data_IF_163059594809
#
_entry.id   IF_163059594809
#
_cell.length_a   1.000
_cell.length_b   1.000
_cell.length_c   1.000
_cell.angle_alpha   90.00
_cell.angle_beta   90.00
_cell.angle_gamma   90.00
#
_symmetry.space_group_name_H-M   'P 1'
#
loop_
_entity.id
_entity.type
_entity.pdbx_description
1 polymer ?
#
# COMPACT_ATOMS: atom_id res chain seq x y z
N UNK A 1 -1.00 13.52 29.52
CA UNK A 1 -0.18 14.95 28.80
C UNK A 1 0.59 14.33 27.82
N UNK A 2 0.62 13.81 26.57
CA UNK A 2 0.99 12.99 25.39
C UNK A 2 2.70 13.49 25.94
N UNK A 3 3.62 12.86 25.17
CA UNK A 3 5.13 12.43 25.44
C UNK A 3 5.72 11.80 24.81
N UNK A 4 6.55 12.77 23.49
CA UNK A 4 6.63 11.64 22.55
C UNK A 4 7.87 10.72 23.27
N UNK A 5 8.64 11.09 24.00
CA UNK A 5 9.50 10.30 25.33
C UNK A 5 8.87 9.15 25.73
N UNK A 6 7.87 9.13 25.96
CA UNK A 6 7.04 8.05 26.82
C UNK A 6 6.24 7.10 25.95
N UNK A 7 7.28 6.27 25.13
CA UNK A 7 6.66 5.18 24.39
C UNK A 7 7.39 3.53 24.58
N UNK A 8 6.42 2.86 24.50
CA UNK A 8 4.43 3.06 24.17
C UNK A 8 3.70 4.22 25.42
N UNK A 9 2.86 4.41 25.36
CA UNK A 9 2.38 5.27 26.23
C UNK A 9 1.49 3.89 27.47
N UNK A 10 1.68 4.95 28.62
CA UNK A 10 0.80 4.23 29.90
C UNK A 10 -0.61 4.52 29.70
N UNK A 11 -0.95 4.46 28.84
CA UNK A 11 -2.26 4.97 28.84
C UNK A 11 -3.07 3.15 28.31
N UNK A 12 -4.64 3.37 28.86
CA UNK A 12 -5.54 2.07 28.75
C UNK A 12 -5.61 2.00 27.54
N UNK A 13 -5.02 1.54 26.74
CA UNK A 13 -5.52 0.77 25.01
C UNK A 13 -6.02 -0.01 24.79
N UNK A 14 -6.74 -1.23 26.13
CA UNK A 14 -8.00 -2.10 25.56
C UNK A 14 -8.86 -2.11 26.44
N UNK A 15 -9.50 -0.64 25.78
CA UNK A 15 -10.84 -0.04 26.19
C UNK A 15 -11.86 -1.24 26.02
N UNK A 16 -13.00 -1.45 26.33
CA UNK A 16 -14.19 -2.35 26.09
C UNK A 16 -14.56 -1.93 24.48
N UNK A 17 -14.83 -0.99 23.88
CA UNK A 17 -14.83 -0.24 22.61
C UNK A 17 -13.69 -0.98 21.75
N UNK A 18 -12.44 -0.38 21.92
CA UNK A 18 -11.38 -1.03 21.54
C UNK A 18 -11.22 -1.96 21.41
N UNK A 19 -11.33 -3.08 22.58
CA UNK A 19 -11.28 -4.44 22.48
C UNK A 19 -12.43 -5.25 21.32
N UNK A 20 -13.85 -4.65 21.25
CA UNK A 20 -14.88 -4.95 19.95
C UNK A 20 -14.70 -4.45 19.14
N UNK A 21 -14.26 -3.50 18.99
CA UNK A 21 -13.57 -2.96 17.52
C UNK A 21 -12.01 -3.72 16.75
N UNK A 22 -11.48 -4.14 17.51
CA UNK A 22 -9.99 -5.00 17.45
C UNK A 22 -10.47 -6.62 17.26
N UNK A 23 -11.30 -7.02 17.59
CA UNK A 23 -12.08 -8.49 17.39
C UNK A 23 -12.74 -8.61 15.79
N UNK A 24 -13.27 -7.55 15.75
CA UNK A 24 -13.79 -7.13 13.95
C UNK A 24 -13.01 -7.11 13.17
N UNK A 25 -11.68 -5.92 13.08
CA UNK A 25 -10.35 -5.98 12.29
C UNK A 25 -9.68 -7.33 12.19
N UNK A 26 -9.33 -7.74 13.28
CA UNK A 26 -8.77 -8.94 13.07
C UNK A 26 -9.65 -10.37 12.18
N UNK A 27 -10.69 -10.50 12.06
CA UNK A 27 -11.49 -11.41 11.91
C UNK A 27 -11.55 -11.24 10.27
N UNK A 28 -11.75 -9.58 10.02
CA UNK A 28 -11.62 -9.00 8.17
C UNK A 28 -10.19 -9.50 8.09
N UNK A 29 -9.09 -9.36 8.45
CA UNK A 29 -7.77 -9.32 8.29
C UNK A 29 -7.09 -10.50 7.63
N UNK A 30 -7.84 -11.98 8.48
CA UNK A 30 -7.62 -12.85 8.67
C UNK A 30 -8.70 -13.88 7.34
N UNK A 31 -9.65 -13.16 6.73
CA UNK A 31 -10.33 -13.22 5.76
C UNK A 31 -9.92 -12.87 4.71
N UNK A 32 -9.42 -12.19 4.79
CA UNK A 32 -8.64 -11.29 3.73
C UNK A 32 -6.90 -11.89 3.40
N UNK A 33 -6.71 -12.72 4.44
CA UNK A 33 -5.54 -13.11 4.19
C UNK A 33 -5.41 -14.64 3.57
N UNK A 34 -6.54 -15.04 3.92
CA UNK A 34 -7.54 -16.28 3.73
C UNK A 34 -7.45 -16.32 2.16
N UNK A 35 -8.56 -15.79 1.89
CA UNK A 35 -8.45 -15.64 0.21
C UNK A 35 -7.53 -15.04 -0.57
N UNK A 36 -6.62 -14.44 -0.28
CA UNK A 36 -5.52 -13.86 -0.90
C UNK A 36 -4.77 -15.34 -1.26
N UNK A 37 -4.32 -16.15 -0.75
CA UNK A 37 -4.14 -17.57 -0.92
C UNK A 37 -5.01 -18.47 -2.30
N UNK A 38 -6.23 -17.88 -2.47
CA UNK A 38 -6.97 -18.83 -3.37
C UNK A 38 -6.65 -18.22 -5.03
N UNK A 39 -5.68 -16.85 -5.11
CA UNK A 39 -5.13 -16.91 -6.41
C UNK A 39 -3.62 -17.52 -6.50
N UNK A 40 -3.72 -18.36 -7.33
CA UNK A 40 -2.68 -19.00 -7.76
C UNK A 40 -1.41 -18.58 -8.27
N UNK A 41 -1.34 -17.37 -8.73
CA UNK A 41 -0.02 -16.16 -8.50
C UNK A 41 -0.28 -15.19 -7.59
N UNK A 42 -0.03 -15.20 -6.59
CA UNK A 42 0.26 -13.82 -5.37
C UNK A 42 0.40 -12.27 -5.96
N UNK A 43 1.80 -12.82 -7.01
CA UNK A 43 2.59 -11.38 -7.62
C UNK A 43 1.39 -10.96 -8.22
N UNK A 44 -0.14 -11.07 -8.75
CA UNK A 44 -1.31 -10.88 -9.42
C UNK A 44 -1.48 -9.30 -8.50
N UNK A 45 -1.63 -9.95 -7.72
CA UNK A 45 -2.32 -8.71 -5.78
C UNK A 45 -1.82 -8.33 -5.67
N UNK A 46 -0.04 -8.47 -5.86
CA UNK A 46 1.24 -7.13 -5.17
C UNK A 46 1.23 -6.23 -6.06
N UNK A 47 1.10 -6.68 -7.47
CA UNK A 47 1.50 -5.69 -8.67
C UNK A 47 -0.17 -4.75 -9.25
N UNK A 48 -0.95 -5.18 -8.61
CA UNK A 48 -2.06 -4.48 -9.08
C UNK A 48 -2.86 -3.90 -7.88
N UNK A 49 -2.62 -4.42 -6.76
CA UNK A 49 -3.37 -3.70 -5.17
C UNK A 49 -2.00 -2.95 -4.85
N UNK A 50 -0.61 -3.02 -4.72
CA UNK A 50 -0.02 -1.90 -4.59
C UNK A 50 -0.08 -0.51 -5.34
N UNK A 51 -0.57 -0.84 -6.61
CA UNK A 51 -0.68 0.69 -7.09
C UNK A 51 -1.97 1.40 -6.94
N UNK A 52 -2.92 1.14 -5.87
CA UNK A 52 -4.40 1.31 -5.34
C UNK A 52 -3.48 2.27 -3.92
N UNK A 53 -2.76 1.43 -3.49
CA UNK A 53 -2.69 1.99 -2.34
C UNK A 53 -1.53 3.40 -2.38
N UNK A 54 -0.73 3.24 -3.31
CA UNK A 54 0.30 4.30 -3.62
C UNK A 54 -0.38 5.13 -4.07
N UNK A 55 -1.43 4.98 -5.25
CA UNK A 55 -2.27 6.33 -5.64
C UNK A 55 -2.68 7.11 -4.32
N UNK A 56 -3.64 6.16 -3.44
CA UNK A 56 -4.29 6.58 -2.70
C UNK A 56 -3.68 7.10 -1.70
N UNK A 57 -2.46 6.48 -1.05
CA UNK A 57 -1.49 7.51 -0.16
C UNK A 57 -0.94 8.60 -1.25
N UNK A 58 -0.36 8.75 -2.27
CA UNK A 58 0.03 9.96 -2.38
C UNK A 58 -1.07 11.06 -2.87
N UNK A 59 -2.62 10.41 -3.02
CA UNK A 59 -3.47 11.90 -2.56
C UNK A 59 -3.61 12.28 -1.48
N UNK A 60 -2.80 11.66 -0.39
CA UNK A 60 -3.58 12.02 1.03
C UNK A 60 -2.09 13.57 0.74
N UNK A 61 -1.29 13.72 0.46
CA UNK A 61 -0.01 14.50 0.35
C UNK A 61 -0.75 15.79 -1.03
N UNK A 62 -2.08 15.91 -1.56
CA UNK A 62 -2.24 16.15 -2.73
C UNK A 62 -1.44 15.89 -4.25
N UNK A 63 -0.94 14.55 -4.18
CA UNK A 63 -0.28 14.39 -4.84
C UNK A 63 -1.18 13.44 -6.14
N UNK A 64 -2.12 13.81 -6.97
CA UNK A 64 -3.29 13.64 -7.81
C UNK A 64 -2.84 13.07 -9.15
N UNK A 65 -3.38 11.48 -8.93
CA UNK A 65 -3.28 11.03 -10.63
C UNK A 65 -4.67 10.13 -10.43
N UNK A 66 -5.05 9.49 -11.29
CA UNK A 66 -5.55 8.92 -12.58
C UNK A 66 -5.33 7.31 -12.07
N UNK A 67 -5.82 6.12 -11.89
CA UNK A 67 -5.79 5.31 -11.98
C UNK A 67 -5.24 4.18 -13.44
N UNK A 68 -5.85 5.33 -14.59
CA UNK A 68 -5.92 4.64 -16.33
C UNK A 68 -4.32 5.20 -16.64
N UNK A 69 -3.87 6.75 -15.94
CA UNK A 69 -2.73 7.21 -16.27
C UNK A 69 -1.40 6.48 -15.80
N UNK A 70 -1.69 5.97 -14.18
CA UNK A 70 -1.00 4.78 -14.02
C UNK A 70 -0.42 3.38 -14.07
N UNK A 71 -1.71 2.80 -14.55
CA UNK A 71 -1.30 1.72 -15.75
C UNK A 71 -0.70 1.96 -16.92
N UNK A 72 -1.29 3.04 -17.51
CA UNK A 72 -1.03 3.09 -18.71
C UNK A 72 1.06 3.72 -18.54
N UNK A 73 1.48 4.42 -17.68
CA UNK A 73 2.78 4.81 -17.05
C UNK A 73 3.51 3.41 -16.92
N UNK A 74 2.67 2.46 -16.28
CA UNK A 74 3.66 1.09 -16.01
C UNK A 74 4.39 0.16 -16.78
N UNK A 75 3.68 0.67 -18.67
CA UNK A 75 4.11 -0.50 -19.65
C UNK A 75 4.73 1.15 -21.26
N UNK A 76 4.04 2.02 -20.51
CA UNK A 76 4.62 2.97 -21.78
C UNK A 76 6.32 3.83 -21.52
N UNK A 77 7.02 4.03 -22.79
CA UNK A 77 8.18 4.56 -22.87
C UNK A 77 7.56 5.85 -22.90
N UNK A 78 6.63 6.81 -22.50
CA UNK A 78 6.50 7.89 -22.51
C UNK A 78 6.86 8.37 -21.48
N UNK A 79 7.33 9.93 -21.57
CA UNK A 79 7.31 10.68 -20.66
C UNK A 79 6.47 10.21 -19.17
N UNK A 80 6.74 9.82 -17.98
CA UNK A 80 5.59 10.24 -16.84
C UNK A 80 5.58 11.51 -16.11
N UNK A 81 4.90 11.91 -15.77
CA UNK A 81 4.35 13.33 -15.10
C UNK A 81 5.14 13.14 -13.57
N UNK A 82 5.42 14.14 -13.41
CA UNK A 82 6.38 14.00 -11.88
C UNK A 82 4.95 13.44 -10.76
N UNK A 83 3.65 13.74 -11.04
CA UNK A 83 3.03 13.01 -9.75
C UNK A 83 2.74 11.31 -9.84
N UNK A 84 2.85 10.90 -11.56
CA UNK A 84 2.55 9.53 -12.10
C UNK A 84 3.91 8.85 -11.82
N UNK A 85 5.00 9.82 -11.33
CA UNK A 85 6.78 9.20 -11.06
C UNK A 85 6.35 8.86 -9.28
N UNK A 86 6.64 9.53 -8.75
CA UNK A 86 5.85 9.57 -7.01
C UNK A 86 5.19 8.55 -6.85
N UNK A 87 3.74 8.67 -7.33
CA UNK A 87 3.23 7.06 -6.59
C UNK A 87 3.68 5.99 -7.61
N UNK A 88 4.56 5.53 -8.54
CA UNK A 88 5.53 4.81 -9.01
C UNK A 88 6.35 4.34 -7.51
N UNK A 89 7.10 5.75 -7.51
CA UNK A 89 8.37 5.53 -6.62
C UNK A 89 7.59 5.10 -5.51
N UNK A 90 6.41 5.06 -5.15
CA UNK A 90 5.79 4.44 -3.74
C UNK A 90 5.65 2.77 -4.32
N UNK A 91 4.90 2.42 -4.78
CA UNK A 91 4.86 1.42 -5.04
C UNK A 91 6.36 0.47 -4.98
N UNK A 92 7.33 1.07 -5.85
CA UNK A 92 8.68 0.60 -5.70
C UNK A 92 9.18 0.39 -4.51
N UNK A 93 9.10 1.55 -3.55
CA UNK A 93 9.39 1.30 -2.36
C UNK A 93 8.43 0.19 -1.18
N UNK A 94 7.38 0.16 -1.17
CA UNK A 94 6.79 -0.93 -1.08
C UNK A 94 7.16 -2.42 -1.05
N UNK A 95 7.60 -2.67 -2.37
CA UNK A 95 8.05 -3.74 -2.87
C UNK A 95 9.42 -4.08 -2.33
N UNK A 96 10.24 -3.27 -2.61
CA UNK A 96 11.33 -2.84 -1.45
C UNK A 96 11.62 -3.58 -0.18
N UNK A 97 10.59 -2.88 0.36
CA UNK A 97 10.38 -2.80 2.13
C UNK A 97 10.17 -4.14 2.18
N UNK A 98 8.89 -5.01 1.52
CA UNK A 98 8.75 -6.21 1.64
C UNK A 98 9.81 -7.16 1.32
N UNK A 99 10.36 -7.03 0.09
CA UNK A 99 12.02 -7.86 0.06
C UNK A 99 12.65 -8.30 1.50
N UNK A 100 12.98 -6.82 2.19
CA UNK A 100 13.39 -6.47 3.16
C UNK A 100 12.94 -7.74 4.17
N UNK A 101 11.72 -7.37 4.43
CA UNK A 101 10.97 -8.42 5.58
C UNK A 101 11.33 -9.94 5.24
N UNK A 102 11.18 -9.80 3.56
CA UNK A 102 10.65 -11.02 3.66
C UNK A 102 12.26 -12.21 3.71
N UNK A 103 13.35 -11.21 3.42
CA UNK A 103 15.19 -11.73 3.78
C UNK A 103 15.09 -11.83 5.07
N UNK A 104 15.18 -10.63 5.85
CA UNK A 104 15.67 -10.66 7.11
C UNK A 104 14.63 -10.92 8.26
N UNK A 105 13.38 -11.19 8.43
CA UNK A 105 12.60 -10.99 9.30
C UNK A 105 12.50 -9.93 10.31
N UNK A 106 12.50 -8.67 9.76
CA UNK A 106 12.40 -7.44 10.88
C UNK A 106 12.44 -6.70 10.10
N UNK A 107 12.21 -5.04 11.00
CA UNK A 107 11.93 -4.37 10.17
C UNK A 107 12.87 -2.85 11.07
N UNK A 108 13.97 -2.53 10.54
CA UNK A 108 14.94 -1.75 11.12
C UNK A 108 15.23 -0.56 10.32
N UNK A 109 15.95 0.60 11.41
CA UNK A 109 16.08 1.88 10.78
C UNK A 109 16.59 2.25 9.49
N UNK A 110 17.86 1.05 9.26
CA UNK A 110 18.40 0.47 7.84
C UNK A 110 16.78 0.33 6.59
N UNK A 111 16.54 -0.18 7.07
CA UNK A 111 15.51 -1.05 6.05
C UNK A 111 14.16 0.91 6.00
N UNK A 112 14.02 1.39 6.83
CA UNK A 112 13.21 2.91 6.29
C UNK A 112 14.25 3.59 5.79
N UNK A 113 14.81 3.93 6.32
CA UNK A 113 16.24 4.59 5.46
C UNK A 113 16.50 4.49 3.85
N UNK A 114 16.42 2.74 3.29
CA UNK A 114 16.07 2.32 1.86
C UNK A 114 14.73 2.28 1.51
N UNK A 115 13.85 2.55 2.24
CA UNK A 115 12.37 2.66 1.79
C UNK A 115 11.99 3.82 1.50
N UNK A 116 12.62 5.11 2.42
CA UNK A 116 12.22 6.24 1.92
C UNK A 116 13.28 6.87 1.04
N UNK A 117 14.56 6.31 0.78
CA UNK A 117 15.31 6.44 -0.46
C UNK A 117 15.18 5.56 -1.96
N UNK A 118 14.29 4.69 -1.96
CA UNK A 118 13.47 4.34 -2.39
C UNK A 118 12.18 5.40 -3.09
N UNK A 119 11.64 5.74 -2.18
CA UNK A 119 10.17 6.51 -2.72
C UNK A 119 10.87 7.70 -2.99
N UNK A 120 11.58 8.91 -1.96
CA UNK A 120 12.37 10.04 -2.57
C UNK A 120 13.19 10.46 -3.59
N UNK A 121 13.58 8.80 -3.98
CA UNK A 121 15.15 8.61 -4.99
C UNK A 121 15.77 9.71 -4.21
N UNK A 122 16.09 9.68 -3.51
CA UNK A 122 17.38 10.58 -2.19
C UNK A 122 18.03 9.69 -1.50
N UNK A 123 19.35 10.09 -0.84
CA UNK A 123 19.79 9.46 0.25
C UNK A 123 20.00 10.52 1.26
N UNK A 124 19.26 11.47 1.30
CA UNK A 124 19.60 12.44 2.47
C UNK A 124 19.36 12.11 4.18
N UNK A 125 18.79 10.80 4.44
CA UNK A 125 18.88 10.22 5.58
C UNK A 125 18.13 11.21 6.36
N UNK A 126 17.76 10.86 7.74
CA UNK A 126 17.20 11.37 8.53
C UNK A 126 17.53 13.03 8.38
N UNK A 127 16.70 13.58 8.94
CA UNK A 127 16.60 15.49 8.88
C UNK A 127 17.81 15.78 10.10
N UNK A 128 18.63 16.53 9.62
CA UNK A 128 19.95 17.33 10.64
C UNK A 128 19.59 18.55 10.41
N UNK A 129 18.88 19.74 10.07
CA UNK A 129 18.57 20.92 9.87
C UNK A 129 17.14 20.98 11.15
N UNK A 130 17.28 21.81 11.87
CA UNK A 130 16.60 22.48 12.97
C UNK A 130 15.27 23.18 12.22
N UNK A 131 14.00 23.81 12.52
CA UNK A 131 13.15 24.62 11.50
C UNK A 131 12.07 23.78 11.09
N UNK A 132 11.81 22.50 11.03
CA UNK A 132 11.14 21.64 10.69
C UNK A 132 9.61 22.09 11.73
N UNK A 133 8.29 22.40 10.91
CA UNK A 133 6.95 22.62 11.58
C UNK A 133 6.05 21.91 10.50
N UNK A 134 5.23 21.35 11.41
CA UNK A 134 3.80 21.22 10.61
C UNK A 134 2.75 21.70 10.85
N UNK A 135 2.27 22.28 9.38
CA UNK A 135 1.29 23.46 9.26
C UNK A 135 -0.17 23.32 8.70
N UNK A 136 -0.74 24.12 9.43
CA UNK A 136 -2.18 23.50 8.43
C UNK A 136 -2.43 24.27 6.58
N UNK A 137 -2.13 23.61 6.37
CA UNK A 137 -2.50 24.06 4.67
C UNK A 137 -3.33 25.00 4.25
N UNK A 138 -3.98 25.12 5.08
CA UNK A 138 -5.31 26.38 4.91
C UNK A 138 -5.54 27.75 5.35
N UNK A 139 -4.99 27.47 6.62
CA UNK A 139 -4.60 28.71 7.59
C UNK A 139 -3.37 28.88 7.69
N UNK A 140 -1.83 28.04 7.52
CA UNK A 140 -0.49 28.52 7.32
C UNK A 140 -0.29 28.23 9.18
N UNK A 141 -1.01 28.22 9.90
CA UNK A 141 -0.54 28.36 11.04
C UNK A 141 -0.29 26.35 11.79
N UNK A 142 1.24 26.66 12.50
CA UNK A 142 1.87 25.53 13.20
C UNK A 142 0.97 24.79 14.26
N UNK A 143 0.79 23.26 13.27
CA UNK A 143 -0.06 22.83 14.15
C UNK A 143 0.64 21.59 15.21
N UNK A 144 1.94 21.43 14.26
CA UNK A 144 2.94 20.34 15.58
C UNK A 144 4.33 21.12 15.04
N UNK A 145 5.28 20.83 16.18
CA UNK A 145 6.58 21.00 16.27
C UNK A 145 7.11 19.89 16.34
N UNK A 146 7.49 19.11 15.72
CA UNK A 146 8.50 17.60 15.76
C UNK A 146 9.73 18.12 16.43
N UNK A 147 10.61 17.29 17.19
CA UNK A 147 11.91 16.95 17.55
C UNK A 147 13.04 17.71 16.74
N UNK A 148 13.60 18.74 16.96
CA UNK A 148 14.45 19.43 15.98
C UNK A 148 15.82 19.17 15.68
N UNK A 149 16.40 18.50 17.03
CA UNK A 149 17.76 17.85 17.41
C UNK A 149 18.09 16.44 16.37
N UNK A 150 19.02 15.98 15.53
CA UNK A 150 19.35 15.19 14.92
C UNK A 150 19.70 13.54 16.03
N UNK A 151 20.31 14.16 16.81
CA UNK A 151 20.12 13.28 18.07
C UNK A 151 18.92 12.70 18.84
N UNK A 152 17.84 13.49 19.18
CA UNK A 152 16.85 13.52 19.63
C UNK A 152 15.88 12.27 18.69
N UNK A 153 15.84 12.83 17.39
CA UNK A 153 15.43 11.73 16.01
C UNK A 153 15.88 10.46 16.13
N UNK A 154 17.65 10.22 16.00
CA UNK A 154 18.01 9.10 16.03
C UNK A 154 17.97 8.30 17.16
N UNK A 155 17.97 8.88 18.82
CA UNK A 155 17.19 8.45 19.64
C UNK A 155 15.99 7.86 19.92
N UNK A 156 15.23 8.62 19.29
CA UNK A 156 14.00 8.13 18.91
C UNK A 156 13.18 7.07 18.05
N UNK A 157 13.80 7.24 17.00
CA UNK A 157 14.12 6.11 15.58
C UNK A 157 14.50 4.98 16.14
N UNK A 158 15.26 4.72 17.31
CA UNK A 158 16.25 3.65 17.72
C UNK A 158 14.99 3.14 18.61
N UNK A 159 14.38 3.79 19.25
CA UNK A 159 13.82 3.18 20.09
C UNK A 159 11.90 2.42 19.44
N UNK A 160 11.57 3.20 18.55
CA UNK A 160 10.89 3.18 17.50
C UNK A 160 11.25 1.67 16.89
N UNK A 161 12.22 1.67 16.71
CA UNK A 161 12.81 0.30 16.23
C UNK A 161 12.75 -0.81 16.97
N UNK A 162 13.10 -0.59 18.46
CA UNK A 162 13.27 -1.40 19.13
C UNK A 162 11.71 -1.68 19.80
N UNK A 163 10.71 -1.00 19.67
CA UNK A 163 9.32 -1.25 19.76
C UNK A 163 8.67 -2.34 18.44
N UNK A 164 9.12 -1.71 17.53
CA UNK A 164 8.87 -2.84 16.23
C UNK A 164 9.39 -4.31 16.14
N UNK A 165 10.40 -4.45 16.71
CA UNK A 165 11.11 -5.78 16.91
C UNK A 165 10.75 -6.63 18.03
N UNK A 166 10.24 -5.96 19.12
CA UNK A 166 10.49 -6.65 20.84
C UNK A 166 9.06 -7.26 20.70
N UNK A 167 9.26 -8.78 20.86
CA UNK A 167 8.51 -9.69 21.13
C UNK A 167 8.48 -9.67 22.50
N UNK A 168 9.31 -9.81 23.12
CA UNK A 168 9.60 -10.44 24.46
C UNK A 168 9.04 -9.18 25.84
N UNK A 169 7.95 -8.89 25.70
CA UNK A 169 7.17 -7.67 26.79
C UNK A 169 6.70 -8.73 27.67
N UNK A 170 6.80 -8.78 28.87
CA UNK A 170 5.93 -9.21 29.87
C UNK A 170 4.10 -8.88 30.06
N UNK A 171 3.96 -8.14 29.39
CA UNK A 171 2.75 -7.38 28.72
C UNK A 171 2.20 -7.35 27.15
N UNK A 172 2.34 -8.47 26.10
CA UNK A 172 2.04 -8.37 24.92
C UNK A 172 0.93 -7.19 24.03
N UNK A 173 1.28 -6.01 23.86
CA UNK A 173 0.37 -5.07 23.51
C UNK A 173 -0.36 -6.05 21.99
N UNK A 174 -1.58 -6.03 21.15
CA UNK A 174 -1.76 -6.61 20.70
C UNK A 174 -1.05 -5.93 18.89
N UNK A 175 -1.00 -6.52 18.13
CA UNK A 175 -0.05 -6.63 17.01
C UNK A 175 -0.83 -4.76 15.82
N UNK A 176 -2.59 -4.98 15.85
CA UNK A 176 -3.01 -3.83 15.30
C UNK A 176 -2.88 -2.58 16.15
N UNK A 177 -2.83 -2.79 17.48
CA UNK A 177 -2.75 -1.90 18.62
C UNK A 177 -1.29 -1.44 18.37
N UNK A 178 -0.45 -2.13 18.24
CA UNK A 178 1.00 -1.75 18.34
C UNK A 178 1.19 -1.15 16.96
N UNK A 179 0.59 -1.23 15.16
CA UNK A 179 0.47 -0.48 14.68
C UNK A 179 -0.05 0.86 14.57
N UNK A 180 -1.25 1.14 14.94
CA UNK A 180 -1.79 2.49 15.17
C UNK A 180 -0.83 3.16 16.43
N UNK A 181 -0.12 2.63 17.51
CA UNK A 181 0.93 3.29 18.29
C UNK A 181 2.02 3.64 17.48
N UNK A 182 2.46 2.56 16.56
CA UNK A 182 3.90 3.02 16.20
C UNK A 182 3.28 3.85 14.50
N UNK A 183 2.45 4.38 13.72
CA UNK A 183 2.02 4.93 12.97
C UNK A 183 2.26 6.28 13.62
N UNK A 184 1.26 6.65 14.75
CA UNK A 184 1.46 8.08 15.55
C UNK A 184 2.69 8.49 15.87
N UNK A 185 3.60 7.57 16.63
CA UNK A 185 4.62 7.77 17.09
C UNK A 185 5.77 8.05 15.98
N UNK A 186 6.00 7.25 14.63
CA UNK A 186 6.51 7.72 13.41
C UNK A 186 6.26 9.34 12.77
N UNK A 187 4.76 9.65 12.61
CA UNK A 187 4.27 10.50 12.36
C UNK A 187 4.70 11.79 13.51
N UNK A 188 4.99 11.82 14.84
CA UNK A 188 5.05 12.80 16.02
C UNK A 188 6.65 12.98 15.62
N UNK A 189 7.58 11.76 15.19
CA UNK A 189 8.50 11.94 15.38
C UNK A 189 9.46 12.57 13.84
N UNK A 190 8.83 12.53 13.06
CA UNK A 190 8.87 12.65 11.62
C UNK A 190 10.32 13.42 11.02
N UNK A 191 10.71 12.27 10.78
CA UNK A 191 12.35 11.79 11.00
C UNK A 191 12.94 12.50 9.61
N UNK A 192 12.16 12.67 8.39
CA UNK A 192 12.29 12.62 7.18
C UNK A 192 12.34 14.34 6.80
N UNK A 193 12.77 15.24 5.62
CA UNK A 193 13.05 15.84 5.35
C UNK A 193 11.42 16.21 4.14
N UNK A 194 10.97 15.33 3.55
CA UNK A 194 10.04 14.78 2.67
C UNK A 194 9.52 12.85 2.78
N UNK A 195 8.56 13.12 2.71
CA UNK A 195 7.90 11.67 2.31
C UNK A 195 8.00 10.64 4.06
N UNK A 196 7.40 11.71 5.00
CA UNK A 196 7.31 11.13 6.07
C UNK A 196 5.92 10.15 6.04
N UNK A 197 4.89 11.04 5.82
CA UNK A 197 3.57 10.09 5.35
C UNK A 197 3.42 9.12 5.00
N UNK A 198 4.10 8.98 3.65
CA UNK A 198 3.75 8.13 2.79
C UNK A 198 5.09 6.89 3.65
N UNK A 199 6.08 7.19 3.81
CA UNK A 199 6.91 6.26 4.46
C UNK A 199 5.80 5.52 6.07
N UNK A 200 5.69 6.27 6.78
CA UNK A 200 4.83 5.41 7.67
C UNK A 200 3.48 4.97 7.33
N UNK A 201 2.99 4.97 6.16
CA UNK A 201 1.82 3.98 5.85
C UNK A 201 2.44 3.03 5.57
N UNK A 202 3.75 2.93 4.13
CA UNK A 202 4.46 1.72 3.97
C UNK A 202 4.66 1.29 5.60
N UNK A 203 5.18 1.41 6.36
CA UNK A 203 5.75 1.17 7.58
C UNK A 203 4.26 -0.19 8.21
N UNK A 204 3.24 0.65 8.03
CA UNK A 204 1.72 -0.13 8.78
C UNK A 204 1.45 -1.03 8.10
N UNK A 205 2.05 -0.93 6.47
CA UNK A 205 1.48 -2.36 5.59
C UNK A 205 2.79 -3.60 5.93
N UNK A 206 3.79 -2.98 5.56
CA UNK A 206 4.98 -3.90 6.18
C UNK A 206 4.99 -4.38 7.63
N UNK A 207 4.42 -3.80 8.59
CA UNK A 207 3.84 -4.20 10.50
C UNK A 207 3.22 -5.18 10.11
N UNK A 208 2.21 -5.40 9.38
CA UNK A 208 1.27 -6.67 9.33
C UNK A 208 1.30 -7.56 8.92
N UNK A 209 2.74 -7.38 7.74
CA UNK A 209 3.54 -8.97 6.69
C UNK A 209 4.39 -9.19 8.31
N UNK A 210 4.96 -8.43 8.67
CA UNK A 210 6.38 -8.79 10.23
C UNK A 210 5.59 -9.69 10.60
N UNK A 211 4.12 -9.33 11.62
CA UNK A 211 3.80 -10.20 12.51
C UNK A 211 2.77 -11.06 11.99
N UNK A 212 3.07 -11.17 10.71
CA UNK A 212 2.43 -12.69 10.42
C UNK A 212 1.03 -12.39 10.37
N UNK A 213 0.13 -11.07 10.57
CA UNK A 213 -1.27 -10.82 9.96
C UNK A 213 -1.70 -11.02 8.58
N UNK A 214 -0.95 -10.22 7.98
CA UNK A 214 -1.04 -10.96 6.07
C UNK A 214 0.17 -11.64 5.73
N UNK A 215 0.23 -12.18 4.83
CA UNK A 215 1.58 -13.19 4.18
C UNK A 215 1.73 -11.72 2.84
N UNK A 216 0.92 -11.00 2.61
CA UNK A 216 1.71 -10.25 1.28
C UNK A 216 1.00 -8.75 1.49
N UNK A 217 1.90 -7.43 1.13
CA UNK A 217 1.22 -6.12 1.38
C UNK A 217 -0.54 -5.77 0.46
N UNK A 218 -1.07 -6.56 0.68
CA UNK A 218 -2.92 -6.17 -0.06
C UNK A 218 -3.72 -5.09 0.82
N UNK A 219 -3.16 -4.37 1.79
CA UNK A 219 -4.11 -4.27 2.29
C UNK A 219 -4.14 -2.28 1.88
N UNK A 220 -4.68 -2.00 1.73
CA UNK A 220 -5.00 -0.39 1.27
C UNK A 220 -5.64 0.68 2.32
N UNK A 221 -5.00 0.46 3.29
CA UNK A 221 -5.19 1.36 4.32
C UNK A 221 -5.31 3.04 4.20
N UNK A 222 -4.71 3.31 3.05
CA UNK A 222 -4.82 4.90 2.20
C UNK A 222 -5.99 5.19 2.01
N UNK A 223 -6.54 4.42 1.55
CA UNK A 223 -8.45 4.80 0.80
C UNK A 223 -9.22 5.13 1.69
N UNK A 224 -9.33 4.02 2.83
CA UNK A 224 -9.70 5.08 4.20
C UNK A 224 -9.29 6.14 4.72
N UNK A 225 -7.93 6.60 4.57
CA UNK A 225 -7.87 7.71 5.22
C UNK A 225 -7.62 8.90 4.00
N UNK A 226 -8.15 8.50 3.04
CA UNK A 226 -7.87 9.99 1.87
C UNK A 226 -9.86 10.30 1.98
N UNK A 227 -10.55 9.14 2.15
CA UNK A 227 -12.01 9.63 1.90
C UNK A 227 -11.87 10.13 3.51
N UNK A 228 -11.51 9.92 4.76
CA UNK A 228 -11.48 11.09 6.08
C UNK A 228 -10.55 11.41 6.30
N UNK A 229 -10.16 12.16 5.16
CA UNK A 229 -8.50 12.89 5.77
C UNK A 229 -8.39 13.70 6.68
N UNK A 230 -9.45 14.98 6.74
CA UNK A 230 -9.89 15.70 7.65
C UNK A 230 -9.87 14.81 9.03
N UNK A 231 -10.66 13.80 9.46
CA UNK A 231 -10.33 13.12 10.84
C UNK A 231 -9.48 12.62 11.09
N UNK A 232 -8.31 12.14 10.26
CA UNK A 232 -7.20 11.63 10.53
C UNK A 232 -6.41 12.06 11.15
N UNK A 233 -6.57 13.96 10.67
CA UNK A 233 -5.26 14.51 11.35
C UNK A 233 -6.09 15.31 12.29
N UNK A 234 -7.28 15.55 12.54
CA UNK A 234 -7.73 15.56 13.42
C UNK A 234 -7.43 14.65 15.08
N UNK A 235 -7.57 14.03 14.63
CA UNK A 235 -7.25 12.92 15.24
C UNK A 235 -6.00 12.33 16.14
N UNK A 236 -4.88 12.61 15.11
CA UNK A 236 -3.47 12.39 14.99
C UNK A 236 -3.33 13.56 16.16
N UNK A 237 -3.62 14.71 15.56
CA UNK A 237 -3.34 16.29 16.50
C UNK A 237 -3.94 15.96 18.40
N UNK A 238 -5.14 15.33 18.29
CA UNK A 238 -5.75 15.40 19.49
C UNK A 238 -5.22 14.40 20.28
N UNK A 239 -4.42 12.89 20.22
CA UNK A 239 -3.79 12.79 20.84
C UNK A 239 -2.04 13.39 20.89
N UNK A 240 -1.91 14.05 20.93
CA UNK A 240 -0.69 15.37 20.97
C UNK A 240 -1.02 16.36 21.90
N UNK A 241 -2.17 17.13 21.94
CA UNK A 241 -2.63 17.99 22.90
C UNK A 241 -3.61 17.43 24.18
N UNK A 242 -3.46 16.07 24.10
CA UNK A 242 -4.35 15.30 25.45
C UNK A 242 -4.34 13.98 26.17
N UNK A 243 -3.76 13.17 25.07
CA UNK A 243 -2.46 12.10 25.36
C UNK A 243 -3.92 10.97 25.63
N UNK A 244 -5.04 11.13 24.83
CA UNK A 244 -6.54 10.61 24.80
C UNK A 244 -6.23 9.45 23.50
N UNK A 245 -6.11 8.08 23.90
CA UNK A 245 -5.78 7.13 22.55
C UNK A 245 -6.73 7.15 21.53
N UNK A 246 -8.25 6.49 22.99
CA UNK A 246 -9.43 5.58 22.51
C UNK A 246 -9.74 5.97 20.73
N UNK A 247 -9.82 7.41 20.86
CA UNK A 247 -10.43 8.22 19.56
C UNK A 247 -9.44 7.62 18.29
N UNK A 248 -8.45 7.59 18.51
CA UNK A 248 -7.18 7.53 17.53
C UNK A 248 -7.46 5.39 16.79
N UNK A 249 -7.24 4.91 18.23
CA UNK A 249 -7.34 3.54 17.58
C UNK A 249 -8.92 2.99 17.59
N UNK A 250 -9.84 3.83 18.13
CA UNK A 250 -11.03 3.09 16.54
C UNK A 250 -11.18 3.39 15.43
N UNK A 251 -10.49 4.84 15.20
CA UNK A 251 -10.40 5.02 13.51
C UNK A 251 -9.48 4.57 12.66
N UNK A 252 -8.17 4.09 13.46
CA UNK A 252 -7.55 3.14 12.63
C UNK A 252 -7.66 1.95 12.87
N UNK A 253 -8.66 1.19 13.45
CA UNK A 253 -9.24 0.06 13.49
C UNK A 253 -10.14 -0.21 12.46
N UNK A 254 -11.27 0.87 12.70
CA UNK A 254 -12.17 1.00 11.40
C UNK A 254 -11.54 1.49 10.24
N UNK A 255 -10.06 2.03 10.01
CA UNK A 255 -9.60 1.63 8.36
C UNK A 255 -9.06 0.21 8.02
N UNK A 256 -8.53 -0.31 9.51
CA UNK A 256 -8.23 -1.67 9.00
C UNK A 256 -9.47 -2.89 8.53
N UNK A 257 -10.62 -2.51 9.52
CA UNK A 257 -11.84 -3.30 9.06
C UNK A 257 -12.44 -3.02 7.68
N UNK A 258 -12.89 -1.38 7.55
CA UNK A 258 -13.08 -1.13 5.96
C UNK A 258 -12.23 -1.88 4.91
N UNK A 259 -11.07 -1.55 4.73
CA UNK A 259 -10.05 -1.93 3.84
C UNK A 259 -9.87 -3.28 3.30
N UNK A 260 -10.10 -3.69 4.72
CA UNK A 260 -9.93 -5.50 4.58
C UNK A 260 -11.36 -5.91 4.01
N UNK A 261 -12.55 -5.59 4.08
CA UNK A 261 -13.95 -5.87 3.72
C UNK A 261 -13.60 -5.71 1.95
N UNK A 262 -13.20 -4.15 1.69
CA UNK A 262 -13.02 -3.66 0.37
C UNK A 262 -12.01 -5.00 -0.25
N UNK A 263 -10.74 -5.68 0.11
CA UNK A 263 -9.84 -5.88 0.14
C UNK A 263 -10.32 -7.52 -0.33
N UNK A 264 -11.21 -7.94 0.66
CA UNK A 264 -11.72 -9.34 0.02
C UNK A 264 -12.73 -9.44 -0.73
N UNK A 265 -13.89 -8.29 -1.41
CA UNK A 265 -14.41 -8.23 -2.11
C UNK A 265 -13.52 -7.70 -3.86
N UNK A 266 -12.80 -6.97 -3.53
CA UNK A 266 -11.29 -6.96 -5.30
C UNK A 266 -10.69 -8.39 -5.32
N UNK A 267 -10.35 -9.33 -4.17
CA UNK A 267 -9.60 -10.89 -4.26
C UNK A 267 -10.51 -11.05 -5.09
N UNK A 268 -12.10 -11.67 -4.38
CA UNK A 268 -13.30 -12.83 -5.00
C UNK A 268 -13.17 -11.88 -6.62
N UNK A 269 -13.55 -11.05 -7.17
CA UNK A 269 -14.19 -10.48 -7.86
C UNK A 269 -13.19 -10.80 -8.99
N UNK A 270 -11.53 -10.71 -8.85
CA UNK A 270 -10.17 -10.66 -9.69
C UNK A 270 -10.33 -12.59 -9.89
N UNK A 271 -10.81 -13.44 -8.57
CA UNK A 271 -10.56 -14.72 -8.42
C UNK A 271 -11.96 -15.39 -9.97
N UNK A 272 -13.26 -14.85 -9.39
CA UNK A 272 -14.03 -14.96 -10.03
C UNK A 272 -13.88 -14.80 -11.91
N UNK A 273 -13.16 -14.04 -11.79
CA UNK A 273 -12.77 -13.43 -13.20
C UNK A 273 -12.31 -14.09 -14.16
N UNK A 274 -11.06 -14.31 -13.19
CA UNK A 274 -9.82 -15.50 -13.41
C UNK A 274 -10.44 -16.80 -13.87
N UNK A 275 -11.38 -17.56 -13.16
CA UNK A 275 -12.12 -18.85 -13.44
C UNK A 275 -12.91 -18.49 -14.50
N UNK A 276 -13.87 -16.77 -15.12
CA UNK A 276 -14.64 -17.12 -16.12
C UNK A 276 -13.54 -17.07 -17.25
N UNK A 277 -12.34 -16.12 -17.08
CA UNK A 277 -11.48 -16.49 -18.48
C UNK A 277 -10.90 -17.28 -18.71
N UNK A 278 -10.53 -18.64 -17.94
CA UNK A 278 -9.79 -19.76 -17.80
C UNK A 278 -11.00 -20.62 -18.37
N UNK A 279 -11.87 -20.05 -17.94
CA UNK A 279 -13.30 -21.79 -18.50
C UNK A 279 -13.40 -21.25 -20.21
N UNK A 280 -13.76 -19.43 -20.63
CA UNK A 280 -13.96 -19.55 -21.56
C UNK A 280 -12.84 -19.43 -22.65
N UNK A 281 -11.96 -19.10 -22.65
CA UNK A 281 -10.07 -19.54 -23.34
C UNK A 281 -9.95 -20.55 -23.80
N UNK A 282 -9.94 -21.43 -22.72
CA UNK A 282 -9.87 -23.05 -22.46
C UNK A 282 -10.79 -24.15 -23.88
N UNK A 283 -11.86 -23.69 -23.74
CA UNK A 283 -13.11 -23.77 -24.54
C UNK A 283 -13.08 -22.92 -26.57
N UNK A 284 -12.88 -21.96 -26.21
CA UNK A 284 -13.10 -21.41 -27.59
C UNK A 284 -11.75 -21.22 -28.20
N UNK A 285 -10.26 -21.35 -27.66
CA UNK A 285 -9.13 -21.15 -28.17
C UNK A 285 -8.51 -22.03 -27.96
N UNK A 286 -7.33 -22.47 -28.89
CA UNK A 286 -6.39 -23.52 -28.88
C UNK A 286 -5.05 -23.32 -28.08
N UNK A 287 -4.68 -21.60 -27.67
CA UNK A 287 -3.36 -21.21 -27.31
C UNK A 287 -3.87 -21.07 -26.03
N UNK A 288 -4.90 -22.06 -25.17
CA UNK A 288 -4.86 -21.54 -23.70
C UNK A 288 -3.31 -22.03 -23.10
N UNK A 289 -3.51 -21.57 -21.79
CA UNK A 289 -2.32 -21.91 -21.34
C UNK A 289 -2.41 -21.16 -19.57
N UNK A 290 -2.69 -21.99 -18.41
CA UNK A 290 -2.15 -21.21 -17.12
C UNK A 290 -1.52 -19.66 -17.76
N UNK A 291 0.05 -19.75 -17.94
CA UNK A 291 0.35 -18.72 -17.94
C UNK A 291 0.49 -17.40 -18.91
N UNK A 292 -1.13 -17.96 -19.72
CA UNK A 292 -1.58 -16.70 -20.70
C UNK A 292 -2.99 -16.16 -19.64
N UNK A 293 -3.29 -16.84 -18.53
CA UNK A 293 -4.34 -16.46 -17.49
C UNK A 293 -3.68 -15.40 -16.56
N UNK A 294 -2.23 -16.13 -16.08
CA UNK A 294 -1.26 -15.38 -15.09
C UNK A 294 -1.38 -13.91 -15.95
N UNK A 295 -0.63 -14.61 -17.25
CA UNK A 295 0.14 -12.81 -17.49
C UNK A 295 -1.08 -11.78 -17.87
N UNK A 296 -2.47 -11.97 -18.61
CA UNK A 296 -3.62 -11.49 -18.12
C UNK A 296 -3.87 -10.47 -17.33
N UNK A 297 -3.86 -11.47 -16.19
CA UNK A 297 -4.60 -11.03 -14.79
C UNK A 297 -3.16 -9.96 -13.88
N UNK A 298 -1.60 -9.99 -14.43
CA UNK A 298 -0.62 -9.61 -13.57
C UNK A 298 -1.21 -7.72 -13.89
N UNK A 299 -1.16 -7.46 -14.46
CA UNK A 299 -1.78 -6.00 -14.78
C UNK A 299 -2.61 -6.03 -15.83
N UNK A 300 -3.58 -4.41 -16.05
CA UNK A 300 -4.75 -4.59 -17.25
C UNK A 300 -4.60 -4.28 -17.91
N UNK A 301 -3.24 -3.64 -18.51
CA UNK A 301 -2.60 -3.59 -19.53
C UNK A 301 -1.51 -4.60 -20.06
N UNK A 302 -1.76 -4.82 -21.69
CA UNK A 302 -0.62 -5.98 -21.70
C UNK A 302 0.08 -5.00 -23.28
N UNK A 303 1.04 -5.91 -24.16
CA UNK A 303 1.45 -5.30 -25.24
C UNK A 303 1.84 -6.75 -25.64
N UNK A 304 2.36 -7.11 -27.30
CA UNK A 304 2.40 -8.04 -27.97
C UNK A 304 4.27 -8.43 -27.24
N UNK A 305 5.32 -7.25 -27.09
CA UNK A 305 6.30 -7.88 -26.72
C UNK A 305 6.32 -8.25 -25.17
N UNK A 306 5.53 -8.27 -24.63
CA UNK A 306 5.52 -8.55 -23.09
C UNK A 306 4.57 -9.87 -23.16
N UNK A 307 3.55 -10.36 -23.58
CA UNK A 307 3.32 -11.65 -23.96
C UNK A 307 4.58 -12.71 -24.56
N UNK A 308 4.88 -12.05 -25.92
CA UNK A 308 6.02 -12.40 -26.30
C UNK A 308 6.86 -13.24 -25.16
N UNK A 309 7.62 -12.50 -24.40
CA UNK A 309 8.11 -13.23 -23.31
C UNK A 309 7.56 -13.94 -22.03
N UNK A 310 6.29 -13.67 -21.98
CA UNK A 310 5.74 -14.18 -21.21
C UNK A 310 5.50 -16.00 -21.28
N UNK A 311 5.14 -15.71 -22.98
CA UNK A 311 4.48 -17.29 -23.54
C UNK A 311 5.78 -18.22 -24.66
N UNK A 312 6.74 -17.05 -24.27
CA UNK A 312 8.18 -17.83 -25.41
C UNK A 312 7.23 -18.36 -26.85
N UNK A 313 7.01 -17.24 -27.03
CA UNK A 313 6.08 -17.43 -28.46
C UNK A 313 6.58 -16.69 -29.18
N UNK A 314 6.40 -16.80 -30.92
CA UNK A 314 7.38 -15.78 -32.01
C UNK A 314 6.11 -14.34 -31.59
N UNK A 315 6.40 -12.89 -32.09
CA UNK A 315 5.75 -11.80 -32.33
C UNK A 315 4.18 -12.29 -33.02
N UNK A 316 4.28 -13.20 -33.95
CA UNK A 316 3.27 -12.84 -35.09
C UNK A 316 2.28 -13.96 -34.31
N UNK A 317 3.12 -15.14 -33.62
CA UNK A 317 1.51 -15.62 -32.63
C UNK A 317 0.98 -15.25 -31.64
N UNK A 318 1.93 -14.25 -30.93
CA UNK A 318 1.57 -13.14 -29.64
C UNK A 318 0.49 -12.09 -30.21
N UNK A 319 0.33 -11.26 -31.52
CA UNK A 319 -0.18 -10.55 -32.23
C UNK A 319 -1.55 -11.31 -32.05
N UNK A 320 -1.63 -12.57 -32.89
CA UNK A 320 -3.01 -13.46 -33.32
C UNK A 320 -3.54 -13.06 -31.81
N UNK A 321 -2.85 -14.12 -30.75
CA UNK A 321 -4.14 -14.51 -29.56
C UNK A 321 -4.17 -12.91 -29.41
N UNK A 322 -3.77 -11.86 -28.91
CA UNK A 322 -4.20 -10.45 -28.10
C UNK A 322 -5.17 -10.08 -29.06
N UNK A 323 -5.12 -10.37 -30.60
CA UNK A 323 -6.47 -10.45 -31.58
C UNK A 323 -7.37 -10.88 -31.19
N UNK A 324 -7.49 -12.20 -31.15
CA UNK A 324 -8.43 -13.29 -31.29
C UNK A 324 -9.28 -12.89 -29.84
N UNK A 325 -8.54 -12.70 -28.55
CA UNK A 325 -8.80 -12.73 -27.31
C UNK A 325 -9.62 -11.01 -27.61
N UNK A 326 -9.23 -10.11 -28.01
CA UNK A 326 -10.13 -8.96 -28.71
C UNK A 326 -11.56 -9.26 -29.23
N UNK A 327 -11.30 -10.00 -30.28
CA UNK A 327 -12.57 -9.84 -31.03
C UNK A 327 -13.79 -11.03 -29.97
N UNK A 328 -12.90 -12.25 -28.65
CA UNK A 328 -13.89 -12.32 -28.47
C UNK A 328 -14.56 -12.07 -27.06
N UNK A 329 -13.99 -10.83 -27.08
CA UNK A 329 -14.30 -9.67 -25.67
C UNK A 329 -13.56 -9.89 -24.25
N UNK A 330 -12.23 -10.65 -24.56
CA UNK A 330 -11.61 -10.32 -23.45
C UNK A 330 -10.75 -9.44 -23.25
N UNK A 331 -10.19 -8.68 -24.38
CA UNK A 331 -9.50 -7.26 -24.05
C UNK A 331 -10.09 -6.36 -24.99
N UNK A 332 -9.94 -5.23 -24.81
CA UNK A 332 -10.12 -3.70 -25.48
C UNK A 332 -8.72 -3.75 -26.32
N UNK A 333 -8.30 -3.30 -27.33
CA UNK A 333 -7.57 -2.74 -28.27
C UNK A 333 -7.40 -1.65 -28.46
N UNK A 334 -6.10 -0.78 -27.90
CA UNK A 334 -5.95 0.61 -28.03
C UNK A 334 -4.51 0.89 -28.91
N UNK A 335 -4.62 1.97 -29.28
CA UNK A 335 -3.38 2.75 -30.09
C UNK A 335 -2.90 3.97 -29.07
N UNK A 336 -1.98 3.54 -28.38
CA UNK A 336 -1.52 5.02 -27.84
C UNK A 336 0.00 4.88 -28.37
N UNK A 337 -0.26 6.01 -29.31
CA UNK A 337 1.21 6.75 -29.81
C UNK A 337 1.56 5.72 -31.12
N UNK A 338 2.96 4.84 -31.17
CA UNK A 338 2.86 4.26 -32.06
C UNK A 338 3.05 2.52 -31.91
N UNK A 339 2.08 2.38 -30.53
CA UNK A 339 2.11 0.73 -29.86
C UNK A 339 0.54 0.76 -29.69
N UNK A 340 0.59 -0.43 -29.77
CA UNK A 340 -0.80 -1.45 -29.62
C UNK A 340 -1.07 -1.63 -28.00
N UNK A 341 -1.78 -1.40 -27.23
CA UNK A 341 -2.34 -1.45 -26.62
C UNK A 341 -3.28 -2.87 -26.17
N UNK A 342 -3.23 -3.96 -25.47
CA UNK A 342 -4.33 -4.52 -24.98
C UNK A 342 -5.09 -4.57 -23.57
N UNK A 343 -6.36 -4.21 -23.33
CA UNK A 343 -6.39 -4.23 -21.30
C UNK A 343 -7.34 -5.12 -21.42
N UNK A 344 -6.96 -6.02 -20.28
CA UNK A 344 -8.11 -6.65 -19.96
C UNK A 344 -9.56 -5.94 -19.28
N UNK A 345 -10.37 -6.31 -19.71
CA UNK A 345 -11.84 -5.39 -19.15
C UNK A 345 -11.98 -5.52 -18.22
N UNK A 346 -12.40 -7.26 -17.83
CA UNK A 346 -12.75 -7.41 -16.64
C UNK A 346 -11.94 -7.17 -15.08
N UNK A 347 -10.94 -7.33 -14.92
CA UNK A 347 -9.51 -6.75 -14.15
C UNK A 347 -9.65 -5.10 -14.69
N UNK A 348 -10.01 -4.69 -14.92
CA UNK A 348 -10.27 -2.72 -15.15
C UNK A 348 -11.16 -2.52 -14.91
N UNK A 349 -12.27 -3.27 -15.06
CA UNK A 349 -13.54 -2.94 -14.20
C UNK A 349 -13.30 -3.26 -12.65
N UNK A 350 -12.91 -4.48 -12.53
CA UNK A 350 -12.30 -4.21 -10.79
C UNK A 350 -11.81 -3.73 -9.98
N UNK A 351 -10.62 -2.94 -11.00
CA UNK A 351 -10.03 -2.28 -10.43
C UNK A 351 -10.03 -0.36 -10.35
N UNK A 352 -10.89 -0.21 -11.14
CA UNK A 352 -11.39 1.24 -11.40
C UNK A 352 -12.40 1.29 -10.51
N UNK A 353 -12.48 2.69 -9.34
CA UNK A 353 -13.94 2.74 -8.48
C UNK A 353 -15.27 2.71 -9.15
N UNK A 354 -16.47 2.15 -9.32
CA UNK A 354 -17.48 2.32 -9.80
C UNK A 354 -17.95 3.54 -8.94
N UNK A 355 -18.45 4.70 -10.01
CA UNK A 355 -18.75 5.91 -9.41
C UNK A 355 -20.06 5.70 -8.44
#
# INVERSE_FOLDING_TARGET
>A
MYSIEQFPPEADLETVPVLKKLNSAHRYLAELKGICRSIPNQGILINTLSLQEAKDSSEIENIITTHDELFRAGISASPSSPAIKEVQNYASALHCGFGLIQKHGMLTNNHILTIQAELEKNHAGFRKQSGTMLRNDRTGETVYTPPQHTDDIIRLMSRLEAFINDDNTEKPIDPLIRMVLLHHQFESIHPFYDGNGRTGRIINVLYLVLTGLLDIPVLYLSRYLVRNKSEYYRLLQHVRDTGEWEGWLLYMLEAVEQTAKDGIDTVQHIHQAMLDYKHRIRQNFSFYSQDLINHLFNHPYTKIDFLMKTLNVSRPSAAKYLDELTEGGFLHKEKIGRSNYYINIALMNILLPTD
#
